data_IF_541235946079
#
_entry.id   IF_541235946079
#
_cell.length_a   1.000
_cell.length_b   1.000
_cell.length_c   1.000
_cell.angle_alpha   90.00
_cell.angle_beta   90.00
_cell.angle_gamma   90.00
#
_symmetry.space_group_name_H-M   'P 1'
#
loop_
_entity.id
_entity.type
_entity.pdbx_description
1 polymer ?
#
# COMPACT_ATOMS: atom_id res chain seq x y z
N UNK A 1 -26.32 -16.88 -15.49
CA UNK A 1 -26.49 -15.21 -14.62
C UNK A 1 -25.44 -14.34 -14.73
N UNK A 2 -25.66 -13.05 -14.29
CA UNK A 2 -24.73 -12.57 -13.48
C UNK A 2 -24.58 -12.64 -12.11
N UNK A 3 -23.02 -13.05 -11.63
CA UNK A 3 -23.37 -13.09 -10.43
C UNK A 3 -22.35 -11.85 -9.96
N UNK A 4 -23.26 -10.82 -9.00
CA UNK A 4 -22.54 -9.40 -9.31
C UNK A 4 -21.55 -10.30 -7.76
N UNK A 5 -21.44 -11.00 -6.91
CA UNK A 5 -20.14 -11.17 -6.29
C UNK A 5 -19.07 -11.66 -6.72
N UNK A 6 -19.00 -12.43 -7.64
CA UNK A 6 -18.07 -13.45 -8.38
C UNK A 6 -17.59 -12.43 -9.62
N UNK A 7 -18.09 -11.44 -10.51
CA UNK A 7 -18.30 -11.14 -11.57
C UNK A 7 -17.62 -9.22 -11.14
N UNK A 8 -17.64 -9.05 -10.05
CA UNK A 8 -17.23 -7.47 -9.72
C UNK A 8 -15.71 -8.04 -9.44
N UNK A 9 -14.75 -7.79 -9.89
CA UNK A 9 -13.27 -7.90 -9.19
C UNK A 9 -12.86 -6.63 -8.10
N UNK A 10 -12.39 -7.68 -7.70
CA UNK A 10 -11.09 -6.64 -6.39
C UNK A 10 -10.38 -5.37 -7.53
N UNK A 11 -11.32 -4.40 -6.57
CA UNK A 11 -10.89 -3.24 -7.79
C UNK A 11 -9.11 -2.50 -6.86
N UNK A 12 -8.29 -2.86 -7.34
CA UNK A 12 -6.82 -3.04 -6.69
C UNK A 12 -6.25 -1.53 -6.74
N UNK A 13 -6.74 -0.22 -7.30
CA UNK A 13 -6.13 0.82 -7.45
C UNK A 13 -7.29 1.50 -6.03
N UNK A 14 -8.82 1.41 -5.59
CA UNK A 14 -8.94 2.08 -4.63
C UNK A 14 -9.03 1.21 -3.34
N UNK A 15 -8.74 -0.20 -3.61
CA UNK A 15 -8.42 -1.08 -2.56
C UNK A 15 -7.13 -0.76 -1.74
N UNK A 16 -6.00 -0.66 -2.75
CA UNK A 16 -4.64 -0.82 -2.14
C UNK A 16 -4.03 0.76 -1.89
N UNK A 17 -4.35 1.50 -3.22
CA UNK A 17 -3.63 3.39 -3.60
C UNK A 17 -4.72 3.86 -2.51
N UNK A 18 -5.73 4.04 -2.98
CA UNK A 18 -6.74 5.34 -2.66
C UNK A 18 -7.43 4.45 -0.78
N UNK A 19 -7.07 3.14 -0.57
CA UNK A 19 -7.28 2.54 0.33
C UNK A 19 -6.16 2.36 1.47
N UNK A 20 -5.56 1.62 1.45
CA UNK A 20 -4.88 0.87 2.36
C UNK A 20 -3.65 1.83 2.52
N UNK A 21 -3.04 2.13 1.30
CA UNK A 21 -1.94 3.53 1.55
C UNK A 21 -2.11 4.82 1.64
N UNK A 22 -3.16 5.21 1.25
CA UNK A 22 -4.00 6.02 1.33
C UNK A 22 -3.90 6.66 3.31
N UNK A 23 -4.58 5.49 3.45
CA UNK A 23 -5.57 5.89 5.31
C UNK A 23 -3.96 6.07 6.20
N UNK A 24 -3.34 4.38 5.60
CA UNK A 24 -2.29 4.22 6.71
C UNK A 24 -0.96 5.37 6.27
N UNK A 25 -0.76 5.89 5.44
CA UNK A 25 0.30 7.49 5.12
C UNK A 25 -0.49 8.71 6.13
N UNK A 26 -1.91 8.68 5.77
CA UNK A 26 -2.37 9.65 6.44
C UNK A 26 -2.12 9.67 8.27
N UNK A 27 -1.54 8.53 8.25
CA UNK A 27 -2.23 7.59 9.80
C UNK A 27 -0.73 8.15 10.18
N UNK A 28 0.62 8.09 9.55
CA UNK A 28 1.70 7.94 9.77
C UNK A 28 1.89 9.87 10.14
N UNK A 29 1.47 10.45 9.35
CA UNK A 29 1.11 12.15 9.22
C UNK A 29 0.96 12.44 10.50
N UNK A 30 -0.35 12.03 10.79
CA UNK A 30 -1.38 12.62 12.06
C UNK A 30 -1.32 11.93 13.13
N UNK A 31 -1.82 10.40 12.94
CA UNK A 31 -1.92 10.07 14.41
C UNK A 31 -0.22 9.37 14.76
N UNK A 32 -0.10 8.80 13.92
CA UNK A 32 2.02 8.48 14.80
C UNK A 32 2.88 8.90 14.70
N UNK A 33 2.91 10.25 15.78
CA UNK A 33 3.26 11.09 16.14
C UNK A 33 4.72 11.86 15.45
N UNK A 34 4.38 12.44 14.18
CA UNK A 34 4.97 13.57 13.40
C UNK A 34 4.73 14.49 13.02
N UNK A 35 2.98 14.66 13.16
CA UNK A 35 2.83 16.08 13.55
C UNK A 35 2.85 17.34 14.39
N UNK A 36 3.12 16.63 15.81
CA UNK A 36 2.94 16.59 16.84
C UNK A 36 4.85 17.23 16.91
N UNK A 37 5.55 16.90 15.74
CA UNK A 37 7.05 16.77 15.89
C UNK A 37 7.44 18.03 14.90
N UNK A 38 7.10 18.77 14.35
CA UNK A 38 8.15 19.41 13.37
C UNK A 38 9.25 19.50 12.40
N UNK A 39 10.22 18.86 13.85
CA UNK A 39 11.37 18.54 13.19
C UNK A 39 11.63 17.09 12.77
N UNK A 40 10.87 15.98 12.99
CA UNK A 40 10.98 14.71 12.60
C UNK A 40 9.67 14.82 11.40
N UNK A 41 9.01 15.80 11.46
CA UNK A 41 8.03 16.11 10.11
C UNK A 41 8.79 16.51 8.55
N UNK A 42 9.91 17.60 8.91
CA UNK A 42 11.04 17.90 8.56
C UNK A 42 11.86 17.11 7.94
N UNK A 43 12.57 15.95 8.56
CA UNK A 43 13.14 15.09 8.53
C UNK A 43 12.55 13.94 7.50
N UNK A 44 11.84 13.54 8.07
CA UNK A 44 10.82 12.83 7.01
C UNK A 44 10.90 13.01 5.15
N UNK A 45 10.43 14.46 4.94
CA UNK A 45 10.41 14.99 4.16
C UNK A 45 11.68 15.22 3.08
N UNK A 46 12.90 15.61 3.85
CA UNK A 46 14.17 15.47 3.60
C UNK A 46 14.12 13.89 2.95
N UNK A 47 14.34 12.73 4.19
CA UNK A 47 14.53 12.12 3.72
C UNK A 47 13.96 11.09 2.17
N UNK A 48 12.59 11.17 2.13
CA UNK A 48 11.65 11.47 1.14
C UNK A 48 12.58 11.81 -0.58
N UNK A 49 12.53 13.50 -0.44
CA UNK A 49 13.22 14.05 -1.10
C UNK A 49 14.79 13.73 -1.15
N UNK A 50 15.15 13.19 -0.56
CA UNK A 50 16.79 12.74 -0.80
C UNK A 50 17.27 11.11 -1.22
N UNK A 51 15.94 10.41 -1.11
CA UNK A 51 15.86 9.07 -1.21
C UNK A 51 16.54 8.78 -3.11
N UNK A 52 17.14 7.76 -3.68
CA UNK A 52 17.62 7.38 -4.33
C UNK A 52 16.02 6.92 -4.93
N UNK A 53 16.01 6.90 -6.53
CA UNK A 53 14.88 6.37 -6.83
C UNK A 53 14.98 6.19 -8.12
N UNK A 54 16.50 5.74 -8.57
CA UNK A 54 17.10 5.17 -9.82
C UNK A 54 16.87 3.33 -9.78
N UNK A 55 16.52 3.34 -10.86
CA UNK A 55 15.65 1.88 -11.02
C UNK A 55 14.18 1.27 -10.60
N UNK A 56 13.69 2.45 -9.78
CA UNK A 56 11.98 2.58 -9.20
C UNK A 56 11.23 2.30 -10.34
N UNK A 57 11.79 3.11 -11.82
CA UNK A 57 10.77 3.51 -12.76
C UNK A 57 9.89 4.49 -12.20
N UNK A 58 10.22 5.70 -11.87
CA UNK A 58 9.57 7.07 -11.53
C UNK A 58 10.09 8.23 -12.44
N UNK A 59 9.21 8.64 -12.94
CA UNK A 59 9.68 9.77 -13.91
C UNK A 59 10.29 11.02 -12.98
N UNK A 60 10.39 11.49 -12.26
CA UNK A 60 11.18 12.04 -11.12
C UNK A 60 11.27 11.87 -9.68
N UNK A 61 12.36 12.59 -9.16
CA UNK A 61 12.23 12.55 -7.38
C UNK A 61 11.40 13.17 -6.67
N UNK A 62 11.00 12.37 -5.84
CA UNK A 62 10.38 13.06 -4.75
C UNK A 62 9.88 13.87 -4.05
N UNK A 63 9.07 14.56 -4.39
CA UNK A 63 8.97 16.14 -3.63
C UNK A 63 8.09 15.95 -2.27
N UNK A 64 8.89 15.88 -1.51
CA UNK A 64 9.31 15.23 0.44
C UNK A 64 8.25 15.80 0.52
N UNK A 65 8.23 17.44 0.48
CA UNK A 65 7.65 18.34 1.16
C UNK A 65 5.91 18.26 0.94
N UNK A 66 5.49 17.91 -0.25
CA UNK A 66 4.23 18.06 -0.85
C UNK A 66 3.72 16.68 -0.35
N UNK A 67 4.31 15.51 -0.31
CA UNK A 67 4.10 14.06 -0.14
C UNK A 67 3.45 14.15 1.63
N UNK A 68 4.72 15.15 2.69
CA UNK A 68 4.28 15.68 3.81
C UNK A 68 3.21 16.61 4.33
N UNK A 69 3.28 17.55 3.39
CA UNK A 69 2.66 18.88 3.91
C UNK A 69 0.89 18.60 3.34
N UNK A 70 0.88 18.61 2.10
CA UNK A 70 -0.58 18.42 1.37
C UNK A 70 -0.89 16.36 1.37
N UNK A 71 -0.36 15.62 2.17
CA UNK A 71 -1.32 14.34 2.45
C UNK A 71 -2.35 14.17 2.23
N UNK A 72 -3.36 15.16 2.49
CA UNK A 72 -4.82 14.81 2.36
C UNK A 72 -5.63 15.35 1.22
N UNK A 73 -4.65 15.87 -0.21
CA UNK A 73 -4.72 15.75 -1.02
C UNK A 73 -4.01 15.05 -2.37
N UNK A 74 -3.69 14.05 -1.46
CA UNK A 74 -2.13 13.27 -2.68
C UNK A 74 -3.50 12.05 -3.68
N UNK A 75 -2.74 12.12 -4.90
CA UNK A 75 -3.30 11.04 -5.94
C UNK A 75 -3.09 9.94 -5.88
N UNK A 76 -3.59 8.87 -6.45
CA UNK A 76 -2.77 7.56 -7.05
C UNK A 76 -1.63 7.55 -7.30
N UNK A 77 -1.33 8.42 -8.05
CA UNK A 77 -0.10 8.20 -8.35
C UNK A 77 1.11 8.98 -7.34
N UNK A 78 0.58 9.62 -6.31
CA UNK A 78 1.46 9.89 -5.25
C UNK A 78 1.77 8.93 -4.03
N UNK A 79 0.61 7.91 -4.21
CA UNK A 79 0.38 6.87 -3.32
C UNK A 79 1.37 5.82 -3.92
N UNK A 80 1.26 5.59 -5.55
CA UNK A 80 2.20 4.24 -5.99
C UNK A 80 3.76 4.58 -5.97
N UNK A 81 4.07 6.09 -5.59
CA UNK A 81 5.66 6.97 -5.28
C UNK A 81 6.02 6.10 -3.67
N UNK A 82 4.91 6.51 -3.13
CA UNK A 82 5.25 6.34 -1.45
C UNK A 82 5.46 5.08 -1.02
N UNK A 83 4.55 3.83 -1.81
CA UNK A 83 4.60 2.66 -1.21
C UNK A 83 5.87 2.02 -1.71
N UNK A 84 6.24 2.37 -2.84
CA UNK A 84 7.56 1.84 -3.69
C UNK A 84 9.11 2.30 -2.10
N UNK A 85 8.75 3.39 -1.72
CA UNK A 85 10.19 4.15 -1.07
C UNK A 85 9.76 3.51 0.48
N UNK A 86 8.18 3.55 1.35
CA UNK A 86 8.06 3.97 2.24
C UNK A 86 8.98 3.00 3.56
N UNK A 87 8.98 1.68 3.25
CA UNK A 87 9.78 0.72 4.14
C UNK A 87 11.11 1.07 4.09
N UNK A 88 12.00 1.82 2.78
CA UNK A 88 13.52 2.60 3.00
C UNK A 88 13.62 3.78 4.17
N UNK A 89 11.90 5.11 4.10
CA UNK A 89 12.39 5.84 4.97
C UNK A 89 11.48 6.12 6.07
N UNK A 90 10.69 4.97 6.56
CA UNK A 90 9.95 4.59 7.67
C UNK A 90 10.44 4.80 8.78
N UNK A 91 11.80 3.86 8.55
CA UNK A 91 12.56 2.73 9.78
C UNK A 91 13.31 4.17 10.76
N UNK A 92 12.82 3.78 11.82
CA UNK A 92 13.28 4.94 12.78
C UNK A 92 11.87 5.89 13.32
N UNK A 93 11.02 6.52 11.92
CA UNK A 93 10.02 7.33 12.35
C UNK A 93 8.86 7.06 13.01
N UNK A 94 8.73 6.09 12.86
CA UNK A 94 7.32 5.08 13.49
C UNK A 94 7.52 3.88 14.27
N UNK A 95 6.59 3.59 14.79
CA UNK A 95 6.53 2.11 16.07
C UNK A 95 6.55 1.04 15.37
N UNK A 96 7.09 0.07 15.70
CA UNK A 96 7.43 -1.26 15.18
C UNK A 96 6.25 -2.06 14.27
N UNK A 97 5.29 -1.54 15.08
CA UNK A 97 3.66 -2.76 14.65
C UNK A 97 3.60 -1.91 13.00
N UNK A 98 3.57 -0.83 13.35
CA UNK A 98 3.50 0.45 11.80
C UNK A 98 4.52 -0.07 10.87
N UNK A 99 5.56 -0.10 11.07
CA UNK A 99 6.98 -0.39 10.02
C UNK A 99 6.84 -1.39 9.74
N UNK A 100 6.03 -2.64 10.38
CA UNK A 100 5.80 -4.21 10.18
C UNK A 100 4.70 -3.87 9.09
N UNK A 101 3.91 -2.81 9.32
CA UNK A 101 2.87 -3.23 8.67
C UNK A 101 3.25 -2.98 7.43
N UNK A 102 3.89 -1.69 7.30
CA UNK A 102 4.62 -1.17 5.92
C UNK A 102 5.47 -1.79 5.13
N UNK A 103 6.37 -3.05 5.72
CA UNK A 103 6.75 -3.94 5.25
C UNK A 103 6.13 -4.37 4.38
N UNK A 104 4.81 -5.38 5.35
CA UNK A 104 4.26 -6.43 4.73
C UNK A 104 3.35 -5.57 3.40
N UNK A 105 2.65 -4.83 3.42
CA UNK A 105 2.42 -3.82 2.42
C UNK A 105 2.62 -3.85 1.60
N UNK A 106 4.02 -3.83 0.90
CA UNK A 106 5.18 -3.15 0.15
C UNK A 106 5.54 -4.61 -0.32
N UNK A 107 5.56 -5.72 0.38
CA UNK A 107 5.52 -7.20 -0.57
C UNK A 107 4.30 -7.30 -1.04
N UNK A 108 3.12 -7.03 -0.43
CA UNK A 108 2.02 -7.27 -1.52
C UNK A 108 1.66 -6.39 -2.14
N UNK A 109 2.16 -5.21 -2.25
CA UNK A 109 2.30 -5.18 -3.53
C UNK A 109 2.92 -5.12 -4.55
N UNK A 110 4.23 -5.48 -4.31
CA UNK A 110 4.80 -5.85 -5.63
C UNK A 110 4.16 -7.49 -6.35
N UNK A 111 3.60 -7.56 -5.64
CA UNK A 111 2.70 -8.99 -5.94
C UNK A 111 1.78 -8.61 -7.03
N UNK A 112 1.23 -8.01 -5.93
CA UNK A 112 -0.34 -7.47 -6.89
C UNK A 112 -0.24 -6.79 -8.38
N UNK A 113 0.77 -5.93 -8.27
CA UNK A 113 1.16 -5.13 -9.45
C UNK A 113 2.43 -5.93 -10.50
N UNK A 114 2.05 -7.20 -10.23
CA UNK A 114 3.15 -8.04 -11.44
C UNK A 114 2.17 -8.46 -12.71
N UNK A 115 3.11 -7.53 -13.85
CA UNK A 115 2.31 -7.60 -15.44
C UNK A 115 1.64 -9.13 -15.90
N UNK A 116 2.25 -10.07 -15.26
CA UNK A 116 2.33 -11.25 -15.62
C UNK A 116 2.95 -12.25 -14.65
N UNK A 117 2.09 -13.99 -14.35
CA UNK A 117 2.25 -14.59 -13.40
C UNK A 117 2.87 -16.09 -14.22
N UNK A 118 3.82 -16.34 -13.75
CA UNK A 118 4.57 -17.98 -14.60
C UNK A 118 3.79 -18.78 -14.28
N UNK A 119 3.49 -18.72 -12.71
CA UNK A 119 3.07 -20.03 -12.35
C UNK A 119 1.80 -19.67 -10.95
N UNK A 120 0.48 -19.73 -11.87
CA UNK A 120 -0.74 -19.30 -10.81
C UNK A 120 -0.41 -20.02 -9.33
N UNK A 121 -0.52 -21.25 -9.59
CA UNK A 121 -0.64 -21.71 -8.04
C UNK A 121 0.46 -21.55 -6.92
N UNK A 122 1.91 -21.69 -7.37
CA UNK A 122 2.49 -20.88 -6.65
C UNK A 122 2.44 -19.05 -6.51
N UNK A 123 2.28 -18.35 -7.39
CA UNK A 123 1.57 -17.20 -6.89
C UNK A 123 0.90 -17.08 -5.96
N UNK A 124 -0.19 -17.27 -6.23
CA UNK A 124 -1.49 -17.80 -5.59
C UNK A 124 -1.60 -17.84 -4.38
N UNK A 125 -0.53 -19.27 -4.11
CA UNK A 125 -0.15 -19.68 -2.47
C UNK A 125 0.81 -18.42 -2.04
N UNK A 126 1.83 -17.97 -2.23
CA UNK A 126 2.25 -16.47 -1.68
C UNK A 126 1.54 -15.19 -1.87
N UNK A 127 0.59 -15.10 -2.48
CA UNK A 127 -0.29 -14.05 -2.37
C UNK A 127 -1.32 -13.84 -1.19
N UNK A 128 -1.78 -15.17 -0.99
CA UNK A 128 -2.77 -15.14 0.24
C UNK A 128 -1.65 -15.41 1.25
N UNK A 129 -0.78 -15.92 1.41
CA UNK A 129 -0.14 -15.88 2.71
C UNK A 129 0.42 -14.43 2.91
N UNK A 130 0.74 -13.61 1.98
CA UNK A 130 1.12 -12.06 2.03
C UNK A 130 0.05 -11.46 2.46
N UNK A 131 -0.89 -11.53 1.71
CA UNK A 131 -2.45 -11.24 2.62
C UNK A 131 -2.75 -11.66 4.01
N UNK A 132 -2.28 -12.39 4.32
CA UNK A 132 -2.62 -12.64 5.53
C UNK A 132 -1.63 -12.29 6.64
N UNK A 133 -0.02 -11.89 6.12
CA UNK A 133 0.63 -11.27 6.72
C UNK A 133 0.24 -9.88 6.93
N UNK A 134 -0.25 -9.29 5.81
CA UNK A 134 -0.23 -7.99 5.82
C UNK A 134 -1.35 -7.68 6.83
N UNK A 135 -2.65 -8.84 6.94
CA UNK A 135 -3.88 -8.35 7.75
C UNK A 135 -3.10 -8.64 9.30
N UNK A 136 -2.57 -9.81 9.58
CA UNK A 136 -1.87 -9.85 11.09
C UNK A 136 -1.22 -8.63 11.38
N UNK A 137 -0.30 -7.91 10.64
CA UNK A 137 0.34 -6.67 10.93
C UNK A 137 -0.39 -5.60 11.02
N UNK A 138 -1.59 -5.75 10.31
CA UNK A 138 -2.17 -3.86 10.26
C UNK A 138 -3.57 -4.35 11.44
N UNK A 139 -3.31 -5.85 12.12
CA UNK A 139 -4.73 -6.20 13.63
C UNK A 139 -3.28 -5.78 14.49
N UNK A 140 -2.17 -6.13 14.77
CA UNK A 140 -0.74 -5.91 15.68
C UNK A 140 -0.68 -4.26 15.86
N UNK A 141 -1.16 -3.38 14.49
CA UNK A 141 -0.63 -1.67 14.75
C UNK A 141 -2.03 -1.66 15.48
N UNK A 142 -2.92 -1.94 14.27
CA UNK A 142 -4.53 -1.50 15.30
C UNK A 142 -5.66 -2.19 14.67
N UNK A 143 -6.32 -2.49 15.51
CA UNK A 143 -7.83 -3.30 15.09
C UNK A 143 -8.85 -2.48 14.16
N UNK A 144 -9.02 -0.92 14.59
CA UNK A 144 -9.81 -0.09 13.84
C UNK A 144 -9.85 -0.41 12.14
N UNK A 145 -8.20 -0.70 11.75
CA UNK A 145 -8.26 -0.49 10.33
C UNK A 145 -9.41 -1.59 9.87
N UNK A 146 -9.93 -2.25 10.78
CA UNK A 146 -10.86 -3.30 9.85
C UNK A 146 -12.69 -3.15 9.82
N UNK A 147 -12.27 -1.72 10.80
CA UNK A 147 -13.48 -0.97 10.16
C UNK A 147 -13.54 -0.93 8.66
N UNK A 148 -12.83 -0.51 8.12
CA UNK A 148 -13.41 -0.08 6.77
C UNK A 148 -13.45 -1.85 6.14
N UNK A 149 -14.33 -1.69 4.89
CA UNK A 149 -15.07 -2.94 4.49
C UNK A 149 -13.25 -3.72 3.34
N UNK A 150 -12.75 -2.27 2.93
CA UNK A 150 -11.43 -3.06 2.07
C UNK A 150 -10.55 -3.96 2.23
N UNK A 151 -10.29 -3.94 3.40
CA UNK A 151 -9.52 -5.12 4.11
C UNK A 151 -10.36 -6.57 4.18
N UNK A 152 -11.94 -6.23 3.90
CA UNK A 152 -12.14 -8.11 4.01
C UNK A 152 -12.18 -8.33 2.39
N UNK A 153 -12.44 -7.07 1.76
CA UNK A 153 -12.65 -7.37 0.12
C UNK A 153 -11.15 -7.78 -0.41
N UNK A 154 -10.37 -7.65 0.10
CA UNK A 154 -8.60 -7.95 -0.45
C UNK A 154 -8.37 -8.97 -0.48
N UNK A 155 -8.99 -10.03 0.75
CA UNK A 155 -9.03 -11.81 0.68
C UNK A 155 -9.51 -11.94 -0.65
N UNK A 156 -10.42 -11.64 -1.30
CA UNK A 156 -11.19 -12.45 -2.42
C UNK A 156 -10.12 -11.87 -3.88
N UNK A 157 -9.02 -11.69 -3.41
CA UNK A 157 -7.63 -11.09 -4.09
C UNK A 157 -7.49 -12.37 -4.91
N UNK A 158 -6.93 -13.46 -4.45
CA UNK A 158 -6.43 -14.47 -5.35
C UNK A 158 -7.71 -15.48 -5.78
N UNK A 159 -8.63 -15.07 -5.62
CA UNK A 159 -9.85 -16.17 -6.39
C UNK A 159 -10.31 -15.09 -7.91
N UNK A 160 -10.12 -13.70 -7.60
CA UNK A 160 -10.41 -13.04 -8.58
C UNK A 160 -9.36 -12.84 -10.03
N UNK A 161 -8.02 -13.21 -8.85
CA UNK A 161 -6.91 -13.31 -9.78
C UNK A 161 -6.64 -14.61 -10.47
N UNK A 162 -7.33 -15.91 -9.93
CA UNK A 162 -7.14 -17.02 -10.75
C UNK A 162 -8.89 -17.30 -11.57
N UNK A 163 -9.31 -16.39 -11.79
CA UNK A 163 -10.53 -16.15 -12.64
C UNK A 163 -10.20 -14.99 -13.81
N UNK A 164 -9.56 -14.38 -13.54
CA UNK A 164 -9.65 -12.69 -14.61
C UNK A 164 -7.69 -12.87 -14.90
N UNK A 165 -7.58 -13.37 -14.17
CA UNK A 165 -5.72 -13.25 -14.74
C UNK A 165 -5.05 -11.87 -13.83
N UNK A 166 -4.07 -11.62 -13.93
CA UNK A 166 -3.18 -10.68 -12.82
C UNK A 166 -4.18 -9.34 -12.49
N UNK A 167 -3.81 -8.91 -11.54
CA UNK A 167 -4.61 -8.14 -10.92
C UNK A 167 -4.70 -6.68 -11.67
N UNK A 168 -3.49 -6.29 -12.24
CA UNK A 168 -3.38 -5.05 -12.83
C UNK A 168 -4.36 -5.24 -14.71
N UNK A 169 -4.99 -6.15 -14.74
CA UNK A 169 -6.37 -6.22 -15.96
C UNK A 169 -7.05 -5.59 -15.40
N UNK A 170 -7.81 -5.61 -14.65
CA UNK A 170 -9.09 -4.95 -13.79
C UNK A 170 -8.89 -3.98 -12.68
N UNK A 171 -7.53 -3.51 -13.19
CA UNK A 171 -7.32 -2.01 -11.98
C UNK A 171 -7.53 -0.79 -13.11
N UNK A 172 -9.39 -0.63 -13.50
CA UNK A 172 -9.71 0.71 -13.80
C UNK A 172 -9.70 1.56 -12.95
N UNK A 173 -9.89 3.19 -13.46
CA UNK A 173 -10.14 4.17 -12.51
C UNK A 173 -11.47 4.46 -12.86
#
# INVERSE_FOLDING_TARGET
>A
GLDAHADTPVEILHVILLGFVKYLWHDVIIENQIKLNPNKKKELATCLSSIEVEGLGLDSKLAGNTLVEHYGSLTGSDFRKICQVAPFVLKGFVNTECYETWIALSKLILLVWQPEIENLETYLKILTHEIDQFLLCAAKWSIRWFNKPKFHILVHLPEHIRRFGPAMLFATE
#
